data_IF_058713143196
#
_entry.id   IF_058713143196
#
_cell.length_a   1.000
_cell.length_b   1.000
_cell.length_c   1.000
_cell.angle_alpha   90.00
_cell.angle_beta   90.00
_cell.angle_gamma   90.00
#
_symmetry.space_group_name_H-M   'P 1'
#
loop_
_entity.id
_entity.type
_entity.pdbx_description
1 polymer ?
#
# COMPACT_ATOMS: atom_id res chain seq x y z
N UNK A 1 10.41 -40.26 22.12
CA UNK A 1 8.96 -40.59 21.56
C UNK A 1 7.87 -40.52 22.25
N UNK A 2 6.91 -39.33 22.05
CA UNK A 2 5.83 -39.17 22.32
C UNK A 2 4.94 -39.07 21.43
N UNK A 3 3.66 -40.16 21.33
CA UNK A 3 2.47 -41.21 20.61
C UNK A 3 1.67 -39.87 19.94
N UNK A 4 1.68 -39.30 19.34
CA UNK A 4 0.42 -38.39 18.91
C UNK A 4 -1.04 -38.88 18.02
N UNK A 5 -1.76 -38.87 19.17
CA UNK A 5 -3.30 -39.63 18.83
C UNK A 5 -3.83 -38.74 17.58
N UNK A 6 -4.26 -39.38 16.68
CA UNK A 6 -4.94 -38.94 15.39
C UNK A 6 -6.47 -38.67 15.77
N UNK A 7 -7.26 -37.94 15.69
CA UNK A 7 -8.49 -37.55 16.26
C UNK A 7 -8.85 -37.10 14.70
N UNK A 8 -10.07 -38.09 14.07
CA UNK A 8 -10.06 -38.25 13.30
C UNK A 8 -11.74 -37.02 13.31
N UNK A 9 -12.06 -35.91 12.55
CA UNK A 9 -13.21 -35.19 12.38
C UNK A 9 -13.56 -35.43 11.12
N UNK A 10 -15.51 -36.26 11.53
CA UNK A 10 -16.09 -37.05 10.75
C UNK A 10 -16.32 -35.17 9.37
N UNK A 11 -16.75 -35.56 8.40
CA UNK A 11 -17.45 -34.61 7.25
C UNK A 11 -18.91 -34.76 7.86
N UNK A 12 -19.53 -33.60 8.22
CA UNK A 12 -21.15 -33.71 8.01
C UNK A 12 -21.31 -32.88 6.58
N UNK A 13 -22.26 -34.09 5.68
CA UNK A 13 -23.16 -33.42 4.61
C UNK A 13 -23.91 -32.39 5.29
N UNK A 14 -23.52 -31.07 4.68
CA UNK A 14 -25.06 -30.08 4.94
C UNK A 14 -26.30 -30.07 4.33
N UNK A 15 -27.05 -30.76 4.52
CA UNK A 15 -28.54 -30.82 3.85
C UNK A 15 -28.73 -29.61 3.66
N UNK A 16 -28.99 -29.21 2.44
CA UNK A 16 -30.12 -27.68 2.80
C UNK A 16 -31.44 -27.97 2.87
N UNK A 17 -31.47 -27.60 3.89
CA UNK A 17 -32.65 -27.53 4.90
C UNK A 17 -33.24 -26.30 4.34
N UNK A 18 -33.75 -26.14 3.97
CA UNK A 18 -35.05 -24.32 3.32
C UNK A 18 -35.48 -24.38 4.73
N UNK A 19 -34.98 -23.42 5.76
CA UNK A 19 -35.87 -22.82 6.86
C UNK A 19 -36.67 -21.67 6.18
N UNK A 20 -37.92 -21.80 7.02
CA UNK A 20 -38.49 -20.57 6.48
C UNK A 20 -38.57 -19.49 6.59
N UNK A 21 -38.59 -18.73 5.76
CA UNK A 21 -38.58 -16.99 5.97
C UNK A 21 -38.67 -16.65 7.24
N UNK A 22 -37.70 -16.36 8.03
CA UNK A 22 -38.05 -15.80 9.52
C UNK A 22 -38.62 -14.14 9.60
N UNK A 23 -39.88 -14.30 10.02
CA UNK A 23 -40.42 -12.77 10.35
C UNK A 23 -39.51 -12.14 10.68
N UNK A 24 -38.87 -10.73 10.19
CA UNK A 24 -37.82 -9.75 10.64
C UNK A 24 -38.29 -9.06 11.44
N UNK A 25 -38.64 -9.30 13.02
CA UNK A 25 -38.77 -8.13 13.84
C UNK A 25 -38.49 -6.76 13.69
N UNK A 26 -39.83 -6.22 13.85
CA UNK A 26 -39.23 -4.76 13.58
C UNK A 26 -38.39 -4.33 14.45
N UNK A 27 -37.45 -4.87 15.72
CA UNK A 27 -36.05 -4.23 16.25
C UNK A 27 -35.20 -4.79 15.41
N UNK A 28 -34.89 -5.81 14.73
CA UNK A 28 -33.98 -6.40 14.03
C UNK A 28 -33.59 -5.37 12.95
N UNK A 29 -35.14 -5.22 12.38
CA UNK A 29 -34.77 -4.43 10.57
C UNK A 29 -34.17 -3.06 11.22
N UNK A 30 -34.86 -2.42 12.40
CA UNK A 30 -34.18 -1.02 12.96
C UNK A 30 -32.72 -0.87 13.19
N UNK A 31 -32.16 -2.03 13.90
CA UNK A 31 -30.62 -1.70 13.81
C UNK A 31 -29.56 -2.16 12.52
N UNK A 32 -30.62 -2.51 11.51
CA UNK A 32 -29.87 -3.13 10.50
C UNK A 32 -29.65 -1.88 9.84
N UNK A 33 -30.69 -0.91 9.35
CA UNK A 33 -31.27 0.30 8.93
C UNK A 33 -30.19 1.12 9.67
N UNK A 34 -29.76 1.10 11.17
CA UNK A 34 -29.51 2.42 11.82
C UNK A 34 -28.15 1.92 11.28
N UNK A 35 -27.56 0.32 11.19
CA UNK A 35 -25.98 0.25 10.69
C UNK A 35 -25.75 0.71 9.47
N UNK A 36 -26.65 0.66 8.10
CA UNK A 36 -26.66 1.01 7.27
C UNK A 36 -26.84 2.39 6.77
N UNK A 37 -26.97 3.18 7.94
CA UNK A 37 -27.62 4.58 7.79
C UNK A 37 -25.66 5.39 8.17
N UNK A 38 -25.60 4.52 9.37
CA UNK A 38 -23.93 4.96 9.46
C UNK A 38 -22.50 4.30 8.94
N UNK A 39 -23.28 3.64 8.18
CA UNK A 39 -21.90 3.10 7.29
C UNK A 39 -21.92 4.29 5.77
N UNK A 40 -23.37 4.42 5.93
CA UNK A 40 -23.69 5.47 4.33
C UNK A 40 -23.01 6.60 4.90
N UNK A 41 -23.12 7.29 6.04
CA UNK A 41 -22.67 8.35 6.77
C UNK A 41 -20.68 8.52 7.00
N UNK A 42 -20.37 7.61 7.38
CA UNK A 42 -19.02 6.89 7.33
C UNK A 42 -17.96 7.06 6.01
N UNK A 43 -19.00 7.16 4.86
CA UNK A 43 -18.90 6.83 3.52
C UNK A 43 -19.17 8.26 2.89
N UNK A 44 -19.60 9.71 3.59
CA UNK A 44 -19.64 10.56 3.10
C UNK A 44 -18.84 11.19 3.49
N UNK A 45 -18.11 11.09 5.10
CA UNK A 45 -17.22 12.32 5.78
C UNK A 45 -15.95 12.67 5.09
N UNK A 46 -15.07 11.55 3.95
CA UNK A 46 -13.52 12.28 3.79
C UNK A 46 -14.03 11.75 2.31
N UNK A 47 -15.40 11.91 1.40
CA UNK A 47 -15.66 11.70 0.28
C UNK A 47 -14.46 12.67 -0.64
N UNK A 48 -14.04 11.83 -1.12
CA UNK A 48 -13.03 13.00 -2.31
C UNK A 48 -12.17 13.77 -1.62
N UNK A 49 -11.60 13.06 -0.15
CA UNK A 49 -10.33 13.98 0.68
C UNK A 49 -9.39 13.82 -0.42
N UNK A 50 -8.64 12.82 -1.19
CA UNK A 50 -7.48 12.78 -1.72
C UNK A 50 -7.61 13.99 -2.65
N UNK A 51 -9.00 14.94 -3.32
CA UNK A 51 -8.38 16.05 -3.99
C UNK A 51 -8.18 16.77 -3.21
N UNK A 52 -7.47 17.20 -1.72
CA UNK A 52 -7.74 18.04 -0.62
C UNK A 52 -6.10 18.31 -1.09
N UNK A 53 -5.18 17.03 -1.13
CA UNK A 53 -3.96 16.64 -0.79
C UNK A 53 -3.39 17.58 -2.32
N UNK A 54 -2.30 18.48 -1.84
CA UNK A 54 -1.31 19.28 -2.73
C UNK A 54 -0.50 18.33 -2.54
N UNK A 55 0.01 17.35 -3.35
CA UNK A 55 1.22 16.46 -3.33
C UNK A 55 2.92 17.15 -3.35
N UNK A 56 2.48 18.61 -4.03
CA UNK A 56 4.20 19.67 -3.72
C UNK A 56 4.47 20.08 -2.38
N UNK A 57 3.47 19.29 -1.21
CA UNK A 57 3.38 19.58 0.18
C UNK A 57 3.39 18.24 1.05
N UNK A 58 3.35 17.23 -0.20
CA UNK A 58 3.57 15.61 0.75
C UNK A 58 4.22 15.36 1.90
N UNK A 59 6.18 16.06 1.33
CA UNK A 59 6.58 15.40 2.52
C UNK A 59 6.03 16.18 4.02
N UNK A 60 6.16 17.78 3.74
CA UNK A 60 5.59 18.42 4.90
C UNK A 60 4.69 17.76 5.94
N UNK A 61 3.88 17.56 4.75
CA UNK A 61 2.12 17.08 5.46
C UNK A 61 2.92 15.58 6.55
N UNK A 62 3.59 14.68 5.80
CA UNK A 62 4.06 13.26 6.25
C UNK A 62 4.32 13.70 7.68
N UNK A 63 5.69 14.83 7.65
CA UNK A 63 6.56 15.53 8.97
C UNK A 63 5.54 15.67 9.86
N UNK A 64 4.46 16.97 9.62
CA UNK A 64 3.76 17.18 11.01
C UNK A 64 2.57 16.12 11.08
N UNK A 65 2.25 15.08 10.72
CA UNK A 65 0.80 14.24 10.53
C UNK A 65 1.79 12.97 11.45
N UNK A 66 3.11 12.85 11.39
CA UNK A 66 3.86 12.01 11.85
C UNK A 66 4.28 12.57 13.18
N UNK A 67 4.21 13.84 13.66
CA UNK A 67 4.95 14.69 14.57
C UNK A 67 3.50 14.63 15.43
N UNK A 68 2.12 14.72 15.05
CA UNK A 68 0.99 14.82 15.66
C UNK A 68 0.71 13.38 16.53
N UNK A 69 0.37 12.05 15.62
CA UNK A 69 0.70 10.82 16.21
C UNK A 69 1.71 10.54 17.13
N UNK A 70 2.86 10.85 17.18
CA UNK A 70 3.67 10.93 18.34
C UNK A 70 3.43 11.25 19.60
N UNK A 71 2.44 12.91 19.11
CA UNK A 71 2.39 13.54 20.25
C UNK A 71 1.34 13.04 21.00
N UNK A 72 -0.15 12.85 20.27
CA UNK A 72 -0.90 11.99 20.71
C UNK A 72 -0.82 10.63 20.24
N UNK A 73 -0.94 9.77 20.96
CA UNK A 73 -0.20 8.24 20.60
C UNK A 73 -2.52 7.34 21.42
N UNK A 74 -3.13 8.17 21.60
CA UNK A 74 -4.08 7.91 21.98
C UNK A 74 -5.17 8.62 20.89
N UNK A 75 -4.90 9.08 20.08
CA UNK A 75 -6.05 9.81 18.74
C UNK A 75 -6.64 8.46 18.17
N UNK A 76 -7.58 8.87 18.22
CA UNK A 76 -8.89 8.32 17.24
C UNK A 76 -8.20 8.23 16.02
N UNK A 77 -8.56 7.44 15.22
CA UNK A 77 -8.25 7.50 13.61
C UNK A 77 -9.07 8.46 12.38
N UNK A 78 -10.01 9.33 13.80
CA UNK A 78 -11.24 10.08 13.07
C UNK A 78 -10.26 11.61 13.64
N UNK A 79 -9.88 11.90 14.71
CA UNK A 79 -8.50 12.77 14.70
C UNK A 79 -7.77 12.94 13.94
N UNK A 80 -6.85 11.99 13.99
CA UNK A 80 -5.97 11.64 12.69
C UNK A 80 -6.46 11.98 11.33
N UNK A 81 -7.38 11.54 11.13
CA UNK A 81 -8.26 12.10 9.53
C UNK A 81 -7.90 13.34 9.68
N UNK A 82 -8.83 13.62 10.26
CA UNK A 82 -9.38 15.22 10.90
C UNK A 82 -8.34 16.45 10.59
N UNK A 83 -7.17 16.25 11.77
CA UNK A 83 -5.91 16.77 11.32
C UNK A 83 -5.21 16.81 10.62
N UNK A 84 -5.21 15.53 9.29
CA UNK A 84 -4.27 15.10 8.12
C UNK A 84 -5.63 16.21 7.47
N UNK A 85 -6.55 16.31 7.42
CA UNK A 85 -7.29 17.27 6.51
C UNK A 85 -6.97 18.94 6.66
N UNK A 86 -7.02 18.95 7.77
CA UNK A 86 -6.41 20.39 7.98
C UNK A 86 -5.21 20.43 7.62
N UNK A 87 -4.17 19.64 8.17
CA UNK A 87 -2.97 20.12 7.11
C UNK A 87 -3.22 19.99 5.52
N UNK A 88 -3.84 19.78 5.17
CA UNK A 88 -4.26 19.72 3.61
C UNK A 88 -4.72 21.06 3.02
N UNK A 89 -5.85 21.70 4.38
CA UNK A 89 -6.16 23.01 3.83
C UNK A 89 -4.61 23.91 4.48
N UNK A 90 -3.96 23.92 5.16
CA UNK A 90 -2.43 24.62 5.15
C UNK A 90 -1.53 24.76 4.52
N UNK A 91 -1.57 23.39 3.71
CA UNK A 91 -0.29 22.98 2.73
C UNK A 91 -1.29 22.96 1.92
N UNK A 92 -1.31 24.03 0.76
CA UNK A 92 -1.49 23.68 -0.53
C UNK A 92 -1.35 25.20 -1.21
N UNK A 93 -1.11 25.19 -2.60
CA UNK A 93 -0.65 26.20 -3.48
C UNK A 93 -1.03 27.63 -3.34
N UNK A 94 -2.68 27.51 -2.96
CA UNK A 94 -3.48 28.67 -2.98
C UNK A 94 -3.69 29.60 -1.65
N UNK A 95 -2.71 28.91 -1.01
CA UNK A 95 -2.61 29.15 0.85
C UNK A 95 -1.36 30.56 0.70
N UNK A 96 -1.89 31.87 0.53
CA UNK A 96 -1.11 32.99 0.85
C UNK A 96 0.09 33.00 1.46
N UNK A 97 -0.53 31.97 2.82
CA UNK A 97 0.18 32.18 3.91
C UNK A 97 1.77 31.30 4.20
N UNK A 98 2.00 30.75 3.36
CA UNK A 98 2.76 29.72 2.99
C UNK A 98 4.23 29.84 2.33
N UNK A 99 4.54 31.82 2.35
CA UNK A 99 5.05 32.38 1.39
C UNK A 99 6.46 31.98 1.23
N UNK A 100 7.02 31.10 2.00
CA UNK A 100 8.31 31.04 2.03
C UNK A 100 8.55 29.53 2.49
N UNK A 101 7.88 28.39 2.16
CA UNK A 101 7.97 27.01 2.21
C UNK A 101 8.47 27.03 0.13
N UNK A 102 9.54 26.30 -0.08
CA UNK A 102 9.80 25.94 -1.39
C UNK A 102 8.95 24.76 -1.65
N UNK A 103 7.84 24.49 -2.18
CA UNK A 103 7.36 23.51 -3.22
C UNK A 103 8.68 22.34 -3.06
N UNK A 104 8.21 21.05 -2.25
CA UNK A 104 9.62 20.10 -2.75
C UNK A 104 9.43 20.33 -4.65
N UNK A 105 10.64 20.48 -4.78
CA UNK A 105 11.11 20.54 -6.22
C UNK A 105 10.09 19.45 -6.95
N UNK A 106 9.29 19.92 -8.14
CA UNK A 106 8.47 18.69 -8.50
C UNK A 106 9.11 17.71 -9.71
N UNK A 107 9.95 16.88 -8.84
CA UNK A 107 10.88 16.02 -8.54
C UNK A 107 10.50 14.88 -9.57
N UNK A 108 10.53 14.32 -10.75
CA UNK A 108 9.67 13.54 -11.90
C UNK A 108 9.09 11.98 -11.06
N UNK A 109 8.32 12.51 -10.43
CA UNK A 109 7.25 11.51 -9.93
C UNK A 109 6.63 11.01 -10.25
N UNK A 110 6.27 10.92 -11.93
CA UNK A 110 5.87 11.35 -13.51
C UNK A 110 5.36 9.54 -13.70
N UNK A 111 6.20 8.40 -12.77
CA UNK A 111 6.21 7.26 -12.90
C UNK A 111 5.38 6.25 -11.89
N UNK A 112 5.17 6.76 -10.60
CA UNK A 112 4.54 6.03 -9.98
C UNK A 112 3.16 5.93 -9.68
N UNK A 113 2.87 7.47 -9.85
CA UNK A 113 1.17 7.93 -9.56
C UNK A 113 1.54 9.02 -10.48
N UNK A 114 0.03 9.06 -11.09
CA UNK A 114 0.22 9.75 -12.32
C UNK A 114 -0.29 11.67 -11.30
N UNK A 115 0.17 12.67 -11.46
CA UNK A 115 -0.77 13.68 -10.41
C UNK A 115 -0.89 14.81 -12.05
N UNK A 116 -1.77 15.84 -11.39
CA UNK A 116 -2.09 16.88 -12.45
C UNK A 116 -2.15 18.28 -11.23
N UNK A 117 -1.61 19.57 -11.31
CA UNK A 117 -1.92 20.42 -10.55
C UNK A 117 -1.53 20.00 -9.07
N UNK A 118 -0.71 19.29 -9.05
CA UNK A 118 -0.72 18.80 -7.54
C UNK A 118 -1.58 17.66 -6.59
N UNK A 119 -2.80 17.57 -7.07
CA UNK A 119 -3.36 15.80 -7.54
C UNK A 119 -2.85 14.86 -7.82
N UNK A 120 -2.67 13.92 -6.82
CA UNK A 120 -2.90 12.40 -7.62
C UNK A 120 -3.79 11.81 -8.47
N UNK A 121 -4.09 10.84 -9.10
CA UNK A 121 -4.81 10.35 -10.25
C UNK A 121 -4.94 8.85 -9.35
N UNK A 122 -5.77 8.78 -8.73
CA UNK A 122 -6.36 7.54 -8.59
C UNK A 122 -7.84 6.76 -9.16
N UNK A 123 -7.63 5.31 -9.30
CA UNK A 123 -8.16 4.53 -9.77
C UNK A 123 -9.26 4.60 -8.38
N UNK A 124 -10.52 3.99 -9.20
CA UNK A 124 -11.76 3.92 -8.01
C UNK A 124 -11.86 2.99 -6.93
N UNK A 125 -10.70 1.89 -6.90
CA UNK A 125 -10.90 0.78 -5.78
C UNK A 125 -10.01 1.66 -4.67
N UNK A 126 -8.98 2.61 -5.45
CA UNK A 126 -7.62 3.50 -4.55
C UNK A 126 -8.75 4.67 -3.93
N UNK A 127 -9.54 5.02 -4.88
CA UNK A 127 -10.48 6.45 -4.47
C UNK A 127 -10.83 6.21 -2.79
N UNK A 128 -11.68 4.99 -3.24
CA UNK A 128 -12.84 3.96 -1.93
C UNK A 128 -12.45 3.67 -1.22
N UNK A 129 -10.87 3.45 -0.88
CA UNK A 129 -10.18 3.06 0.64
C UNK A 129 -10.02 4.70 0.68
N UNK A 130 -9.26 5.44 -0.28
CA UNK A 130 -8.66 6.78 0.34
C UNK A 130 -9.88 7.61 1.21
N UNK A 131 -10.97 7.61 1.03
CA UNK A 131 -12.22 7.99 1.43
C UNK A 131 -12.83 7.30 2.47
N UNK A 132 -12.26 6.15 3.09
CA UNK A 132 -12.35 5.33 3.71
C UNK A 132 -11.08 6.00 5.14
N UNK A 133 -10.45 6.26 4.88
CA UNK A 133 -9.18 6.79 5.72
C UNK A 133 -8.51 7.27 4.85
N UNK A 134 -8.63 8.46 5.24
CA UNK A 134 -7.48 9.96 4.82
C UNK A 134 -6.05 9.98 4.35
N UNK A 135 -5.93 9.74 5.74
CA UNK A 135 -4.75 9.44 6.43
C UNK A 135 -3.94 8.46 6.01
N UNK A 136 -4.61 6.99 6.21
CA UNK A 136 -3.71 6.22 5.74
C UNK A 136 -3.63 5.85 4.08
N UNK A 137 -4.70 6.73 3.84
CA UNK A 137 -4.56 6.30 2.08
C UNK A 137 -2.94 7.13 1.39
N UNK A 138 -2.83 8.68 2.12
CA UNK A 138 -1.98 9.46 2.14
C UNK A 138 -0.42 8.64 2.26
N UNK A 139 -0.84 8.12 3.22
CA UNK A 139 0.69 7.54 4.08
C UNK A 139 1.01 6.12 2.61
N UNK A 140 -0.17 5.82 2.11
CA UNK A 140 -0.45 4.79 1.10
C UNK A 140 0.59 4.93 0.57
N UNK A 141 0.03 6.19 -0.24
CA UNK A 141 0.96 7.20 -1.63
C UNK A 141 2.45 7.27 -1.09
N UNK A 142 2.83 7.81 0.00
CA UNK A 142 4.16 8.39 0.64
C UNK A 142 4.90 7.07 0.54
N UNK A 143 4.48 5.66 1.41
CA UNK A 143 5.53 4.96 1.09
C UNK A 143 5.56 3.69 -0.37
N UNK A 144 4.97 4.46 -1.47
CA UNK A 144 4.56 4.22 -3.02
C UNK A 144 5.76 5.04 -3.49
N UNK A 145 5.97 6.01 -2.95
CA UNK A 145 6.92 7.33 -3.34
C UNK A 145 8.07 6.79 -2.89
N UNK A 146 8.18 6.77 -1.85
CA UNK A 146 9.54 6.15 -1.54
C UNK A 146 9.80 5.12 -1.93
N UNK A 147 9.43 4.16 -2.20
CA UNK A 147 9.97 2.83 -2.77
C UNK A 147 10.29 3.34 -4.20
N UNK A 148 9.47 3.72 -4.88
CA UNK A 148 10.09 3.99 -6.26
C UNK A 148 11.60 4.90 -5.66
N UNK A 149 11.55 6.00 -5.41
CA UNK A 149 12.92 6.66 -5.18
C UNK A 149 14.24 5.92 -5.01
N UNK A 150 13.71 5.06 -3.67
CA UNK A 150 14.63 4.28 -2.84
C UNK A 150 15.23 3.11 -3.81
N UNK A 151 14.01 2.84 -4.81
CA UNK A 151 14.66 1.48 -5.93
C UNK A 151 15.52 2.48 -7.23
N UNK A 152 14.88 3.49 -7.44
CA UNK A 152 16.14 4.41 -8.35
C UNK A 152 17.25 4.60 -7.72
N UNK A 153 17.47 5.05 -6.32
CA UNK A 153 18.81 5.19 -5.66
C UNK A 153 19.18 3.51 -5.81
N UNK A 154 19.24 2.92 -5.37
CA UNK A 154 19.62 1.09 -5.08
C UNK A 154 20.26 0.75 -6.36
N UNK A 155 19.27 0.41 -7.67
CA UNK A 155 19.70 0.23 -9.14
C UNK A 155 20.32 1.34 -9.87
N UNK A 156 20.18 2.40 -9.61
CA UNK A 156 19.96 3.36 -10.84
C UNK A 156 19.30 3.11 -12.17
N UNK A 157 18.11 2.31 -11.71
CA UNK A 157 17.06 2.51 -12.80
C UNK A 157 15.34 1.33 -11.89
N UNK A 158 13.97 1.74 -12.53
CA UNK A 158 13.47 1.04 -11.98
C UNK A 158 12.12 0.43 -13.07
N UNK A 159 13.18 -0.26 -14.02
CA UNK A 159 12.18 -1.00 -14.97
C UNK A 159 10.73 -1.84 -14.29
N UNK A 160 9.82 -1.95 -15.78
CA UNK A 160 8.65 -2.35 -15.31
C UNK A 160 9.19 -4.27 -15.60
N UNK A 161 8.48 -4.95 -15.04
CA UNK A 161 8.52 -6.51 -14.81
C UNK A 161 9.82 -6.96 -14.49
N UNK A 162 10.67 -6.27 -13.98
CA UNK A 162 12.03 -6.48 -14.06
C UNK A 162 12.42 -6.92 -12.39
N UNK A 163 13.61 -7.16 -11.71
CA UNK A 163 14.18 -7.03 -10.46
C UNK A 163 14.05 -6.08 -9.78
N UNK A 164 14.47 -4.86 -10.30
CA UNK A 164 14.15 -3.50 -9.98
C UNK A 164 12.34 -3.35 -9.35
N UNK A 165 11.69 -3.58 -10.52
CA UNK A 165 9.92 -3.55 -10.12
C UNK A 165 10.02 -4.55 -8.64
N UNK A 166 10.64 -6.19 -9.05
CA UNK A 166 9.81 -6.75 -7.96
C UNK A 166 10.36 -6.40 -6.49
N UNK A 167 11.45 -5.80 -6.50
CA UNK A 167 12.35 -4.88 -5.76
C UNK A 167 11.38 -4.11 -4.70
N UNK A 168 10.64 -3.23 -5.57
CA UNK A 168 9.89 -1.66 -5.64
C UNK A 168 8.58 -2.30 -5.04
N UNK A 169 7.87 -3.31 -5.82
CA UNK A 169 6.33 -3.94 -5.06
C UNK A 169 6.41 -4.26 -3.58
N UNK A 170 7.68 -5.53 -3.42
CA UNK A 170 7.99 -5.80 -2.13
C UNK A 170 8.05 -4.42 -0.55
N UNK A 171 9.22 -3.83 -1.51
CA UNK A 171 9.06 -2.66 -0.52
C UNK A 171 8.50 -1.76 0.07
N UNK A 172 7.56 -1.58 -0.94
CA UNK A 172 6.09 -0.76 -1.26
C UNK A 172 5.24 -1.69 0.06
N UNK A 173 4.86 -2.65 -0.20
CA UNK A 173 4.43 -3.18 1.21
C UNK A 173 4.90 -3.18 2.30
N UNK A 174 6.30 -3.45 2.55
CA UNK A 174 6.99 -3.32 3.75
C UNK A 174 6.61 -2.02 4.50
N UNK A 175 7.01 -1.09 3.28
CA UNK A 175 6.77 0.45 4.02
C UNK A 175 5.10 0.61 4.37
N UNK A 176 4.33 0.05 3.31
CA UNK A 176 2.56 0.37 4.31
C UNK A 176 2.51 -0.13 5.43
N UNK A 177 3.17 -1.53 5.70
CA UNK A 177 3.51 -2.39 7.19
C UNK A 177 3.54 -1.59 8.27
N UNK A 178 4.83 -1.07 7.67
CA UNK A 178 5.60 0.10 8.63
C UNK A 178 4.94 1.03 8.83
N UNK A 179 4.25 2.03 7.98
CA UNK A 179 3.33 3.11 8.10
C UNK A 179 2.01 3.40 8.77
N UNK A 180 1.64 2.18 8.54
CA UNK A 180 0.11 1.98 8.64
C UNK A 180 -0.14 0.21 9.65
N UNK A 181 0.11 -0.74 8.85
CA UNK A 181 -0.25 -2.28 8.76
C UNK A 181 -0.56 -3.02 7.94
N UNK A 182 -0.31 -4.33 8.01
CA UNK A 182 -0.15 -5.42 6.80
C UNK A 182 -1.87 -5.62 5.97
N UNK A 183 -2.48 -5.35 7.29
CA UNK A 183 -4.58 -5.74 6.78
C UNK A 183 -4.73 -3.88 5.39
N UNK A 184 -3.84 -3.07 5.67
CA UNK A 184 -4.46 -2.03 4.94
C UNK A 184 -3.00 -2.21 3.66
N UNK A 185 -1.85 -2.72 3.90
CA UNK A 185 -1.20 -2.73 2.85
C UNK A 185 -1.70 -4.22 1.81
N UNK A 186 -2.25 -5.03 2.24
CA UNK A 186 -2.91 -5.98 1.32
C UNK A 186 -4.11 -4.83 0.59
N UNK A 187 -5.01 -4.54 1.47
CA UNK A 187 -6.44 -3.72 0.86
C UNK A 187 -5.57 -2.66 -0.05
N UNK A 188 -4.56 -1.50 0.29
CA UNK A 188 -4.19 -0.54 -1.05
C UNK A 188 -3.57 -0.99 -1.97
N UNK A 189 -2.57 -2.40 -2.31
CA UNK A 189 -1.93 -2.57 -3.38
C UNK A 189 -2.77 -3.73 -4.09
N UNK A 190 -3.72 -4.57 -3.55
CA UNK A 190 -4.83 -4.83 -4.44
C UNK A 190 -5.43 -4.13 -4.80
N UNK A 191 -5.70 -2.86 -4.13
CA UNK A 191 -6.82 -2.20 -4.89
C UNK A 191 -6.36 -1.85 -6.48
N UNK A 192 -4.32 -1.32 -6.00
CA UNK A 192 -3.74 -0.84 -7.49
C UNK A 192 -3.53 -2.11 -8.50
N UNK A 193 -3.67 -2.86 -8.03
CA UNK A 193 -3.33 -3.92 -9.30
C UNK A 193 -4.97 -4.15 -9.73
N UNK A 194 -5.83 -4.35 -9.28
CA UNK A 194 -7.06 -4.78 -9.70
C UNK A 194 -7.69 -3.31 -10.17
N UNK A 195 -6.91 -2.12 -10.09
CA UNK A 195 -7.80 -1.27 -10.86
C UNK A 195 -7.61 -0.47 -11.60
N UNK A 196 -5.79 -1.09 -12.12
CA UNK A 196 -4.60 -0.57 -12.92
C UNK A 196 -5.81 -1.29 -14.85
N UNK A 197 -6.07 0.10 -14.96
CA UNK A 197 -6.90 -0.72 -16.47
C UNK A 197 -6.20 -0.88 -17.50
N UNK A 198 -4.98 -0.83 -17.79
CA UNK A 198 -3.70 -1.42 -18.69
C UNK A 198 -3.43 -3.43 -17.88
N UNK A 199 -3.84 -3.60 -16.77
CA UNK A 199 -3.39 -5.18 -16.32
C UNK A 199 -4.83 -5.81 -16.42
N UNK A 200 -5.23 -7.22 -17.01
CA UNK A 200 -5.42 -7.77 -16.66
C UNK A 200 -5.12 -8.80 -15.96
N UNK A 201 -6.00 -9.30 -14.99
CA UNK A 201 -5.96 -10.18 -14.16
C UNK A 201 -4.76 -11.73 -14.36
N UNK A 202 -5.43 -11.87 -15.44
CA UNK A 202 -4.32 -13.38 -16.51
C UNK A 202 -3.25 -13.36 -16.61
N UNK A 203 -2.60 -11.41 -16.94
CA UNK A 203 -1.45 -11.50 -17.43
C UNK A 203 -0.20 -11.50 -16.23
N UNK A 204 1.11 -12.01 -16.83
CA UNK A 204 2.11 -12.18 -15.90
C UNK A 204 2.76 -11.13 -15.01
N UNK A 205 2.12 -9.61 -15.79
CA UNK A 205 2.87 -8.86 -14.59
C UNK A 205 2.06 -8.57 -13.28
N UNK A 206 0.62 -8.91 -13.66
CA UNK A 206 -0.76 -8.42 -12.44
C UNK A 206 0.06 -9.59 -11.42
N UNK A 207 0.46 -11.26 -12.19
CA UNK A 207 0.63 -11.93 -11.56
C UNK A 207 2.05 -12.00 -10.69
N UNK A 208 2.88 -11.18 -10.61
CA UNK A 208 4.05 -10.92 -10.71
C UNK A 208 4.15 -10.13 -9.34
N UNK A 209 3.62 -8.97 -9.44
CA UNK A 209 3.15 -7.89 -8.80
C UNK A 209 2.44 -8.38 -7.41
N UNK A 210 1.02 -8.79 -7.41
CA UNK A 210 0.59 -9.53 -6.55
C UNK A 210 1.26 -10.73 -5.98
N UNK A 211 1.94 -11.16 -6.73
CA UNK A 211 3.05 -12.25 -5.74
C UNK A 211 4.32 -11.63 -5.08
N UNK A 212 4.73 -10.37 -5.50
CA UNK A 212 6.12 -9.64 -5.03
C UNK A 212 5.31 -8.90 -3.42
N UNK A 213 4.31 -8.64 -4.03
CA UNK A 213 3.60 -7.34 -2.81
C UNK A 213 3.27 -8.70 -1.71
N UNK A 214 2.79 -9.61 -2.01
CA UNK A 214 2.29 -10.54 -0.84
C UNK A 214 3.52 -11.18 0.05
N UNK A 215 4.82 -11.35 -0.54
CA UNK A 215 6.24 -11.76 -0.06
C UNK A 215 6.83 -10.13 0.34
N UNK A 216 6.39 -9.22 0.41
CA UNK A 216 6.87 -8.25 0.93
C UNK A 216 6.08 -7.82 2.29
N UNK A 217 5.00 -8.12 2.63
CA UNK A 217 3.91 -8.10 3.37
C UNK A 217 4.58 -9.33 4.14
N UNK A 218 4.48 -10.68 3.70
CA UNK A 218 4.77 -11.66 4.00
C UNK A 218 6.34 -11.72 5.08
N UNK A 219 7.46 -10.83 4.84
CA UNK A 219 8.72 -10.58 4.94
C UNK A 219 8.67 -9.75 5.99
N UNK A 220 7.86 -8.39 5.98
CA UNK A 220 7.42 -7.58 7.25
C UNK A 220 7.28 -8.05 8.36
N UNK A 221 6.03 -9.54 8.35
CA UNK A 221 5.60 -9.78 9.33
C UNK A 221 6.30 -11.19 9.98
N UNK A 222 7.32 -11.59 9.25
CA UNK A 222 8.42 -12.46 9.74
C UNK A 222 9.42 -11.30 10.57
N UNK A 223 9.62 -10.27 10.08
CA UNK A 223 11.00 -9.69 10.87
C UNK A 223 10.04 -8.40 12.26
N UNK A 224 8.92 -8.87 12.06
CA UNK A 224 8.37 -7.87 13.27
C UNK A 224 8.08 -5.73 12.59
N UNK A 225 8.07 -6.14 11.68
CA UNK A 225 8.46 -4.28 11.25
C UNK A 225 6.99 -3.83 11.61
N UNK A 226 7.13 -2.96 11.96
CA UNK A 226 5.82 -2.45 12.63
C UNK A 226 6.00 -0.22 12.84
N UNK A 227 5.31 0.40 13.38
CA UNK A 227 5.11 1.86 13.24
C UNK A 227 6.78 2.55 14.14
N UNK A 228 6.99 1.01 14.76
CA UNK A 228 8.85 1.62 16.11
C UNK A 228 9.28 0.80 15.48
N UNK A 229 9.53 0.41 14.31
CA UNK A 229 10.67 0.15 13.51
C UNK A 229 11.55 1.27 12.88
N UNK A 230 12.88 0.67 12.65
CA UNK A 230 14.15 2.01 12.24
C UNK A 230 13.56 1.82 10.81
N UNK A 231 14.32 2.81 10.27
CA UNK A 231 14.39 2.32 8.49
C UNK A 231 15.34 1.67 8.40
N UNK A 232 16.10 1.25 9.00
CA UNK A 232 17.57 0.38 8.66
C UNK A 232 16.92 -0.78 8.95
N UNK A 233 15.89 -1.36 9.99
CA UNK A 233 15.25 -2.95 9.80
C UNK A 233 14.45 -3.02 8.83
N UNK A 234 13.54 -1.96 7.82
CA UNK A 234 13.02 -2.28 6.76
C UNK A 234 14.38 -2.59 5.58
N UNK A 235 15.28 -1.77 5.59
CA UNK A 235 16.46 -1.66 4.53
C UNK A 235 16.83 -3.42 4.84
N UNK A 236 16.99 -3.94 5.76
CA UNK A 236 17.66 -5.19 5.86
C UNK A 236 16.82 -5.97 5.51
N UNK A 237 15.91 -5.67 6.00
CA UNK A 237 14.54 -6.80 5.36
C UNK A 237 14.06 -7.33 3.83
N UNK A 238 14.73 -6.09 3.54
CA UNK A 238 14.33 -6.19 1.92
C UNK A 238 15.62 -6.51 1.16
N UNK A 239 16.50 -6.14 1.63
CA UNK A 239 17.53 -6.60 1.11
C UNK A 239 17.65 -8.13 1.37
N UNK A 240 17.18 -8.92 2.67
CA UNK A 240 17.10 -10.30 2.62
C UNK A 240 16.45 -10.59 1.55
N UNK A 241 15.09 -10.41 1.42
CA UNK A 241 14.03 -10.67 0.65
C UNK A 241 14.65 -10.73 -0.71
N UNK A 242 15.56 -9.39 -1.38
CA UNK A 242 15.88 -9.77 -2.72
C UNK A 242 16.30 -10.41 -2.85
N UNK A 243 17.58 -10.87 -2.37
CA UNK A 243 18.27 -12.18 -2.17
C UNK A 243 18.28 -13.37 -1.84
N UNK A 244 16.63 -13.64 -1.43
CA UNK A 244 16.65 -15.12 -0.89
C UNK A 244 15.99 -15.89 -1.70
N UNK A 245 15.75 -15.50 -3.05
CA UNK A 245 15.06 -16.50 -3.91
C UNK A 245 14.08 -16.51 -4.55
N UNK A 246 12.96 -15.74 -3.38
CA UNK A 246 11.27 -15.89 -3.43
C UNK A 246 10.55 -14.57 -4.28
N UNK A 247 11.33 -13.57 -4.92
CA UNK A 247 10.87 -12.78 -5.75
C UNK A 247 10.45 -13.56 -6.97
N UNK A 248 9.68 -12.41 -7.85
CA UNK A 248 9.73 -13.26 -8.87
C UNK A 248 9.68 -12.11 -9.68
N UNK A 249 9.97 -12.09 -10.90
CA UNK A 249 10.24 -11.42 -12.49
C UNK A 249 9.83 -12.16 -14.23
N UNK A 250 9.74 -10.97 -14.85
CA UNK A 250 9.08 -11.66 -16.32
C UNK A 250 10.32 -11.58 -16.83
N UNK A 251 9.99 -13.06 -17.02
CA UNK A 251 11.22 -13.25 -18.39
C UNK A 251 11.13 -13.01 -19.86
N UNK A 252 11.81 -12.35 -20.46
CA UNK A 252 11.02 -11.73 -21.96
C UNK A 252 12.33 -11.98 -22.95
N UNK A 253 12.01 -13.75 -23.35
CA UNK A 253 13.28 -14.02 -24.11
C UNK A 253 13.08 -13.55 -26.01
N UNK A 254 11.90 -13.13 -25.85
CA UNK A 254 11.41 -12.41 -26.95
C UNK A 254 10.27 -11.22 -26.56
N UNK A 255 10.65 -10.17 -26.23
CA UNK A 255 9.76 -8.57 -26.01
C UNK A 255 8.65 -8.83 -27.17
N UNK A 256 8.79 -8.90 -28.68
CA UNK A 256 7.37 -8.79 -29.27
C UNK A 256 6.45 -10.30 -29.18
N UNK A 257 6.94 -10.79 -28.07
CA UNK A 257 6.15 -12.13 -28.52
C UNK A 257 5.77 -12.46 -26.87
N UNK A 258 4.89 -11.99 -26.40
CA UNK A 258 4.22 -12.10 -25.03
C UNK A 258 4.28 -13.68 -24.87
N UNK A 259 3.48 -14.83 -25.54
CA UNK A 259 3.37 -16.09 -25.63
C UNK A 259 4.72 -16.60 -24.67
N UNK A 260 5.83 -16.22 -25.24
CA UNK A 260 7.17 -16.78 -24.84
C UNK A 260 7.52 -16.27 -23.55
N UNK A 261 6.96 -15.47 -23.28
CA UNK A 261 7.39 -14.73 -21.59
C UNK A 261 6.64 -15.86 -20.69
N UNK A 262 7.47 -15.84 -19.73
CA UNK A 262 7.46 -16.79 -18.12
C UNK A 262 7.97 -15.68 -16.94
N UNK A 263 6.87 -16.23 -16.06
CA UNK A 263 7.36 -15.88 -14.70
C UNK A 263 8.15 -16.84 -14.23
N UNK A 264 9.42 -16.11 -13.43
CA UNK A 264 10.13 -16.46 -12.81
C UNK A 264 10.82 -16.16 -11.47
N UNK A 265 11.29 -16.93 -10.88
CA UNK A 265 11.91 -16.63 -9.37
C UNK A 265 13.16 -16.65 -9.92
N UNK A 266 13.60 -15.43 -8.59
CA UNK A 266 14.90 -14.74 -9.44
C UNK A 266 15.85 -14.47 -7.43
N UNK A 267 17.05 -14.82 -7.90
CA UNK A 267 17.70 -14.54 -6.51
C UNK A 267 18.71 -13.10 -6.74
N UNK A 268 18.34 -12.19 -6.04
CA UNK A 268 18.98 -10.80 -6.17
C UNK A 268 20.34 -11.30 -6.14
N UNK A 269 21.14 -10.25 -6.43
CA UNK A 269 22.97 -9.83 -5.85
C UNK A 269 23.41 -8.79 -5.48
N UNK A 270 24.35 -9.45 -5.08
CA UNK A 270 24.98 -7.10 -4.46
C UNK A 270 25.49 -6.83 -5.85
N UNK A 271 25.62 -7.27 -6.93
CA UNK A 271 26.21 -6.89 -7.82
C UNK A 271 24.91 -5.93 -8.72
N UNK A 272 23.76 -6.22 -8.68
CA UNK A 272 22.46 -5.61 -9.61
C UNK A 272 22.35 -4.19 -8.20
N UNK A 273 23.25 -3.69 -7.56
CA UNK A 273 22.98 -2.52 -6.68
C UNK A 273 23.76 -0.99 -7.64
N UNK A 274 23.65 -0.43 -7.82
CA UNK A 274 24.50 0.70 -8.52
C UNK A 274 25.21 1.57 -7.67
N UNK A 275 24.92 1.25 -6.25
CA UNK A 275 25.76 2.03 -5.22
C UNK A 275 25.33 0.55 -3.67
N UNK A 276 26.57 0.43 -3.68
CA UNK A 276 27.20 -0.70 -2.99
C UNK A 276 27.28 -0.38 -1.42
N UNK A 277 27.05 1.15 -1.32
CA UNK A 277 27.10 1.50 -0.15
C UNK A 277 25.64 2.63 -0.44
N UNK A 278 24.21 2.28 -0.30
CA UNK A 278 22.99 2.75 0.03
C UNK A 278 22.93 3.57 0.99
N UNK A 279 23.05 4.76 0.32
CA UNK A 279 23.51 6.28 1.10
C UNK A 279 23.09 6.32 2.68
N UNK A 280 23.98 6.79 3.28
CA UNK A 280 22.80 7.06 4.77
C UNK A 280 21.68 8.06 4.35
N UNK A 281 20.52 7.52 4.64
CA UNK A 281 19.32 8.29 3.94
C UNK A 281 18.95 9.58 5.34
N UNK A 282 19.09 11.10 5.03
CA UNK A 282 18.32 11.86 6.02
C UNK A 282 17.20 11.81 6.25
#
# INVERSE_FOLDING_TARGET
>A
MKKFKRVLVPFVVFSLLVAPVSVLTPASAKSTEKIAESIAEEKKKYEKSYEKVDFRFSEKILEELTQYEKDHPKATEDEINEHFLELCEIYNKDNKNIKNLAPSSDGDWDDFYDYADGVVTLNPKEQALYDQSPSKGFKALMAGKGAWNYTELAFGRNDTDEESDAFRHALWNMWIVWAVNDSWAEKWTSAHEDGASYQNKKSLTYKMDMHNNEEGRYKAAQEGIDSDSSRSDVKIAIDELYKSGKLKKINKPNIKKESTWTLERFTGKEEDYVDQDLPPIT
#
